data_IF_318600948427
#
_entry.id   IF_318600948427
#
_cell.length_a   1.000
_cell.length_b   1.000
_cell.length_c   1.000
_cell.angle_alpha   90.00
_cell.angle_beta   90.00
_cell.angle_gamma   90.00
#
_symmetry.space_group_name_H-M   'P 1'
#
loop_
_entity.id
_entity.type
_entity.pdbx_description
1 polymer ?
#
# COMPACT_ATOMS: atom_id res chain seq x y z
N UNK A 1 -6.12 -8.24 -12.97
CA UNK A 1 -5.92 -8.83 -12.35
C UNK A 1 -6.90 -9.40 -11.26
N UNK A 2 -7.85 -8.58 -10.85
CA UNK A 2 -8.72 -9.87 -9.82
C UNK A 2 -9.75 -11.06 -10.51
N UNK A 3 -10.21 -10.53 -11.66
CA UNK A 3 -10.90 -11.41 -12.42
C UNK A 3 -10.11 -12.15 -13.12
N UNK A 4 -8.97 -12.01 -13.28
CA UNK A 4 -8.07 -12.81 -14.21
C UNK A 4 -6.91 -13.40 -14.22
N UNK A 5 -6.34 -12.50 -13.35
CA UNK A 5 -4.90 -13.59 -12.83
C UNK A 5 -4.88 -13.58 -11.71
N UNK A 6 -5.43 -13.40 -10.71
CA UNK A 6 -5.66 -13.97 -9.35
C UNK A 6 -6.27 -15.29 -9.87
N UNK A 7 -7.89 -15.64 -10.49
CA UNK A 7 -8.01 -16.97 -11.16
C UNK A 7 -7.15 -18.04 -11.60
N UNK A 8 -6.15 -17.51 -12.69
CA UNK A 8 -5.56 -17.74 -13.25
C UNK A 8 -4.09 -18.71 -12.12
N UNK A 9 -3.88 -17.86 -11.50
CA UNK A 9 -2.27 -18.16 -10.49
C UNK A 9 -3.13 -18.91 -9.79
N UNK A 10 -4.36 -19.40 -9.33
CA UNK A 10 -5.12 -20.15 -8.02
C UNK A 10 -5.42 -21.60 -8.92
N UNK A 11 -5.40 -21.85 -10.52
CA UNK A 11 -5.39 -22.73 -10.98
C UNK A 11 -4.41 -23.27 -11.55
N UNK A 12 -2.88 -22.52 -11.90
CA UNK A 12 -1.86 -22.93 -11.84
C UNK A 12 -1.18 -23.15 -11.21
N UNK A 13 -0.98 -23.04 -9.80
CA UNK A 13 -0.22 -22.88 -8.78
C UNK A 13 -0.85 -23.60 -7.41
N UNK A 14 -0.48 -24.15 -6.50
CA UNK A 14 -1.10 -24.35 -5.14
C UNK A 14 -0.39 -23.68 -4.51
N UNK A 15 -1.24 -22.20 -3.95
CA UNK A 15 -1.48 -21.02 -3.14
C UNK A 15 -2.24 -21.11 -1.99
N UNK A 16 -1.94 -20.70 -1.19
CA UNK A 16 -3.06 -20.45 -0.05
C UNK A 16 -4.15 -19.86 -0.22
N UNK A 17 -5.35 -19.85 -0.26
CA UNK A 17 -6.26 -19.42 -0.89
C UNK A 17 -6.93 -18.16 0.60
N UNK A 18 -7.96 -17.52 0.07
CA UNK A 18 -8.51 -16.53 0.95
C UNK A 18 -7.46 -15.10 1.02
N UNK A 19 -8.42 -14.00 1.58
CA UNK A 19 -7.36 -12.69 1.77
C UNK A 19 -6.12 -12.61 2.54
N UNK A 20 -6.64 -13.50 3.69
CA UNK A 20 -5.68 -12.98 4.60
C UNK A 20 -4.68 -13.56 4.30
N UNK A 21 -3.94 -14.53 3.27
CA UNK A 21 -3.14 -15.15 3.23
C UNK A 21 -2.49 -14.63 1.26
N UNK A 22 -3.10 -13.49 1.29
CA UNK A 22 -2.73 -12.92 -0.09
C UNK A 22 -2.18 -11.58 0.06
N UNK A 23 -1.06 -11.06 -0.34
CA UNK A 23 -0.89 -9.31 -0.71
C UNK A 23 -0.63 -9.22 -2.29
N UNK A 24 -1.01 -7.81 -1.76
CA UNK A 24 -0.37 -7.09 -3.10
C UNK A 24 0.25 -5.90 -2.90
N UNK A 25 1.26 -5.31 -3.62
CA UNK A 25 2.31 -4.50 -3.61
C UNK A 25 3.06 -3.78 -4.74
N UNK A 26 3.18 -2.95 -4.39
CA UNK A 26 3.74 -1.71 -5.90
C UNK A 26 4.45 -0.41 -5.00
N UNK A 27 5.39 -0.01 -5.93
CA UNK A 27 5.97 1.29 -5.97
C UNK A 27 5.89 2.36 -6.60
N UNK A 28 5.15 3.95 -6.20
CA UNK A 28 4.80 4.72 -6.91
C UNK A 28 3.41 4.77 -7.36
N UNK A 29 3.38 4.74 -8.87
CA UNK A 29 1.44 4.99 -9.13
C UNK A 29 1.38 2.50 -8.80
N UNK A 30 2.44 2.24 -8.72
CA UNK A 30 2.34 0.77 -8.37
C UNK A 30 1.12 0.83 -7.15
N UNK A 31 1.78 1.65 -6.16
CA UNK A 31 1.22 2.06 -4.68
C UNK A 31 -0.20 2.12 -4.46
N UNK A 32 -0.54 3.26 -5.70
CA UNK A 32 -1.72 3.77 -6.04
C UNK A 32 -2.39 2.56 -6.38
N UNK A 33 -2.13 1.96 -7.28
CA UNK A 33 -3.13 1.02 -8.20
C UNK A 33 -3.27 -0.20 -7.13
N UNK A 34 -2.36 -0.48 -6.07
CA UNK A 34 -2.35 -2.00 -5.22
C UNK A 34 -3.39 -1.73 -3.90
N UNK A 35 -3.00 0.21 -3.37
CA UNK A 35 -3.81 0.54 -2.71
C UNK A 35 -6.02 0.33 -3.43
N UNK A 36 -5.70 1.54 -4.53
CA UNK A 36 -6.94 0.92 -5.19
C UNK A 36 -7.86 -0.10 -4.83
N UNK A 37 -6.97 -1.12 -6.08
CA UNK A 37 -7.45 -2.57 -5.72
C UNK A 37 -7.83 -3.05 -4.66
N UNK A 38 -7.31 -2.76 -3.48
CA UNK A 38 -7.69 -3.27 -2.08
C UNK A 38 -9.36 -3.02 -1.48
N UNK A 39 -8.85 -1.46 -1.71
CA UNK A 39 -10.38 -0.96 -1.63
C UNK A 39 -11.74 -1.21 -2.07
N UNK A 40 -11.24 -1.28 -3.65
CA UNK A 40 -12.45 -1.57 -5.06
C UNK A 40 -12.76 -3.23 -4.06
N UNK A 41 -12.14 -3.61 -3.87
CA UNK A 41 -11.81 -5.16 -4.05
C UNK A 41 -11.83 -6.02 -2.55
N UNK A 42 -12.22 -5.72 -1.77
CA UNK A 42 -11.86 -5.78 0.25
C UNK A 42 -11.48 -6.86 0.50
N UNK A 43 -12.31 -8.36 -0.24
CA UNK A 43 -12.36 -9.52 -0.15
C UNK A 43 -11.21 -10.28 -0.67
N UNK A 44 -10.39 -9.61 -1.60
CA UNK A 44 -9.30 -10.31 -2.45
C UNK A 44 -7.77 -10.14 -1.46
N UNK A 45 -7.03 -8.77 -1.12
CA UNK A 45 -6.07 -8.64 -0.41
C UNK A 45 -6.03 -8.17 0.63
N UNK A 46 -5.77 -8.91 1.68
CA UNK A 46 -5.47 -8.09 3.07
C UNK A 46 -4.13 -8.35 3.85
N UNK A 47 -3.02 -7.64 2.85
CA UNK A 47 -1.60 -7.39 2.66
C UNK A 47 -1.32 -6.33 2.10
N UNK A 48 -0.69 -5.27 2.33
CA UNK A 48 -0.77 -4.46 1.24
C UNK A 48 0.72 -4.07 1.40
N UNK A 49 1.77 -4.02 0.26
CA UNK A 49 3.21 -3.20 0.97
C UNK A 49 3.15 -1.66 -0.40
N UNK A 50 3.13 -1.06 0.11
CA UNK A 50 3.18 0.51 -0.82
C UNK A 50 4.16 1.36 -0.34
N UNK A 51 5.44 1.61 -1.51
CA UNK A 51 6.42 2.29 -1.47
C UNK A 51 6.25 3.34 -1.97
N UNK A 52 6.54 4.32 -1.57
CA UNK A 52 6.89 5.64 -2.22
C UNK A 52 5.73 6.22 -3.21
N UNK A 53 4.22 5.67 -2.65
CA UNK A 53 3.09 5.80 -2.98
C UNK A 53 2.51 7.05 -3.40
N UNK A 54 2.01 7.52 -4.87
CA UNK A 54 1.57 8.44 -5.33
C UNK A 54 0.01 8.98 -4.90
N UNK A 55 0.26 9.44 -3.88
CA UNK A 55 -0.97 9.23 -3.04
C UNK A 55 -1.64 11.12 -3.28
N UNK A 56 -1.54 11.47 -4.01
CA UNK A 56 -1.97 13.04 -4.61
C UNK A 56 -3.28 12.96 -3.94
N UNK A 57 -4.01 14.23 -3.18
CA UNK A 57 -4.96 14.29 -2.79
C UNK A 57 -4.98 16.25 -1.64
N UNK A 58 -5.95 16.50 -2.04
CA UNK A 58 -6.22 18.41 -2.08
C UNK A 58 -6.44 18.64 -0.35
N UNK A 59 -6.38 18.17 0.58
CA UNK A 59 -6.47 18.77 2.35
C UNK A 59 -5.61 19.54 2.11
N UNK A 60 -4.25 19.76 2.18
CA UNK A 60 -3.34 20.29 1.41
C UNK A 60 -3.17 21.43 0.76
N UNK A 61 -4.06 21.85 -0.58
CA UNK A 61 -4.53 22.55 -0.91
C UNK A 61 -4.49 22.06 -2.68
N UNK A 62 -4.67 22.98 -3.42
CA UNK A 62 -4.20 22.12 -5.52
C UNK A 62 -3.35 21.54 -5.44
N UNK A 63 -3.80 20.24 -5.76
CA UNK A 63 -2.60 19.27 -6.30
C UNK A 63 -1.58 19.95 -7.31
N UNK A 64 -1.45 20.21 -7.80
CA UNK A 64 -0.38 21.26 -8.88
C UNK A 64 0.05 20.04 -9.69
N UNK A 65 -1.29 18.90 -10.28
CA UNK A 65 -0.39 18.42 -11.01
C UNK A 65 -1.47 18.23 -12.17
N UNK A 66 -1.51 17.85 -13.26
CA UNK A 66 -2.40 17.79 -14.64
C UNK A 66 -3.57 17.12 -14.84
N UNK A 67 -4.49 17.19 -15.17
CA UNK A 67 -5.53 16.54 -15.42
C UNK A 67 -5.90 14.89 -14.95
N UNK A 68 -5.03 14.31 -15.32
CA UNK A 68 -4.10 12.94 -15.68
C UNK A 68 -4.42 12.76 -14.60
N UNK A 69 -3.93 13.27 -12.98
CA UNK A 69 -4.09 12.86 -12.19
C UNK A 69 -5.36 12.98 -10.92
N UNK A 70 -6.11 13.72 -11.77
CA UNK A 70 -7.81 13.80 -11.01
C UNK A 70 -8.40 12.35 -10.46
N UNK A 71 -8.28 10.90 -11.39
CA UNK A 71 -8.64 10.22 -10.81
C UNK A 71 -8.10 9.53 -9.83
N UNK A 72 -6.43 9.91 -9.33
CA UNK A 72 -5.88 9.29 -8.16
C UNK A 72 -6.42 10.53 -7.11
N UNK A 73 -6.32 11.61 -7.57
CA UNK A 73 -6.83 12.86 -6.52
C UNK A 73 -8.18 12.41 -5.79
N UNK A 74 -9.32 11.85 -6.62
CA UNK A 74 -10.56 11.63 -6.15
C UNK A 74 -10.67 10.66 -5.48
N UNK A 75 -10.00 9.37 -6.07
CA UNK A 75 -9.82 8.57 -5.31
C UNK A 75 -9.11 8.39 -3.75
N UNK A 76 -8.11 9.22 -3.60
CA UNK A 76 -7.09 9.28 -2.29
C UNK A 76 -8.20 10.48 -1.31
N UNK A 77 -8.99 10.99 -1.71
CA UNK A 77 -10.03 11.94 -1.10
C UNK A 77 -10.88 10.69 -0.42
N UNK A 78 -11.57 10.19 -1.27
CA UNK A 78 -12.81 9.37 -0.87
C UNK A 78 -12.21 8.17 0.23
N UNK A 79 -11.03 7.47 0.05
CA UNK A 79 -10.27 6.98 0.84
C UNK A 79 -9.68 7.71 2.48
N UNK A 80 -9.61 8.72 1.83
CA UNK A 80 -9.15 9.78 3.12
C UNK A 80 -10.29 10.20 4.52
N UNK A 81 -11.28 10.11 3.27
CA UNK A 81 -13.01 10.45 4.16
C UNK A 81 -13.50 9.09 4.74
N UNK A 82 -13.11 7.79 4.05
CA UNK A 82 -13.63 6.47 4.61
C UNK A 82 -12.53 5.63 4.20
N UNK A 83 -11.81 4.68 5.04
CA UNK A 83 -10.79 3.83 4.61
C UNK A 83 -11.36 2.99 5.04
N UNK A 84 -12.61 2.53 5.63
CA UNK A 84 -13.09 1.68 6.18
C UNK A 84 -13.51 0.23 5.31
N UNK A 85 -13.56 0.30 4.06
CA UNK A 85 -13.24 -0.55 3.12
C UNK A 85 -11.94 -1.33 2.87
N UNK A 86 -11.02 -0.95 3.42
CA UNK A 86 -9.51 -1.47 3.55
C UNK A 86 -9.93 -2.08 4.53
N UNK A 87 -9.38 -3.67 4.47
CA UNK A 87 -9.87 -4.65 5.10
C UNK A 87 -8.06 -5.39 5.39
N UNK A 88 -7.71 -5.53 6.40
CA UNK A 88 -6.06 -6.40 6.75
C UNK A 88 -5.30 -5.22 7.38
N UNK A 89 -3.82 -5.75 6.80
CA UNK A 89 -2.99 -4.71 7.69
C UNK A 89 -2.04 -4.33 6.26
N UNK A 90 -0.99 -3.24 6.43
CA UNK A 90 -0.32 -2.17 5.88
C UNK A 90 0.97 -1.89 6.02
N UNK A 91 2.05 -2.43 5.28
CA UNK A 91 3.25 -1.61 5.74
C UNK A 91 3.49 -0.72 4.30
N UNK A 92 3.73 0.48 4.74
CA UNK A 92 4.47 1.61 4.01
C UNK A 92 5.26 2.02 4.07
N UNK A 93 5.64 2.28 3.03
CA UNK A 93 7.39 2.89 3.11
C UNK A 93 7.43 4.15 1.56
N UNK A 94 8.40 5.40 2.36
CA UNK A 94 8.63 6.15 1.61
C UNK A 94 10.24 6.81 1.99
N UNK A 95 10.93 7.49 0.60
CA UNK A 95 11.83 8.01 0.60
C UNK A 95 11.89 9.39 1.33
N UNK A 96 12.78 9.83 2.47
CA UNK A 96 12.68 11.38 2.88
C UNK A 96 12.98 12.50 1.82
N UNK A 97 13.70 11.87 0.79
CA UNK A 97 14.42 13.05 -0.24
C UNK A 97 13.62 13.35 -1.47
N UNK A 98 12.04 12.43 -1.57
CA UNK A 98 11.19 12.42 -2.70
C UNK A 98 10.03 13.47 -2.44
N UNK A 99 9.46 14.28 -3.18
CA UNK A 99 8.37 15.02 -2.84
C UNK A 99 6.94 14.52 -2.36
N UNK A 100 7.22 12.89 -2.78
CA UNK A 100 5.88 12.49 -2.12
C UNK A 100 5.85 12.35 -0.36
N UNK A 101 6.87 12.13 0.37
CA UNK A 101 6.78 12.08 1.33
C UNK A 101 5.78 12.79 2.03
N UNK A 102 5.53 13.83 2.07
CA UNK A 102 3.97 14.75 2.85
C UNK A 102 2.65 13.70 2.40
N UNK A 103 2.47 13.13 1.03
CA UNK A 103 1.66 12.48 1.02
C UNK A 103 1.77 11.51 1.74
N UNK A 104 2.46 10.50 1.79
CA UNK A 104 2.55 9.28 2.86
C UNK A 104 2.78 9.36 4.20
N UNK A 105 3.51 10.00 4.38
CA UNK A 105 3.47 10.89 5.76
C UNK A 105 1.57 11.08 6.67
N UNK A 106 1.08 12.12 5.86
CA UNK A 106 -0.40 12.09 6.07
C UNK A 106 -1.36 11.53 5.97
N UNK A 107 -1.03 10.68 5.34
CA UNK A 107 -2.07 9.35 4.98
C UNK A 107 -2.13 8.16 6.55
N UNK A 108 -0.65 8.26 6.72
CA UNK A 108 -0.91 7.29 8.36
C UNK A 108 -1.70 7.65 9.09
N UNK A 109 -1.83 8.98 9.75
CA UNK A 109 -2.68 9.11 11.04
C UNK A 109 -3.91 8.93 10.85
N UNK A 110 -4.73 9.19 9.23
CA UNK A 110 -6.24 9.23 8.66
C UNK A 110 -6.54 7.73 8.63
N UNK A 111 -5.24 6.46 8.32
CA UNK A 111 -5.36 5.59 8.48
C UNK A 111 -5.66 4.66 9.84
N UNK A 112 -4.87 4.95 10.56
CA UNK A 112 -4.92 4.72 12.61
C UNK A 112 -6.20 5.17 12.82
N UNK A 113 -6.04 6.22 13.13
CA UNK A 113 -7.56 6.80 13.58
C UNK A 113 -8.85 6.28 13.35
N UNK A 114 -8.90 5.19 11.92
CA UNK A 114 -9.96 4.47 11.86
C UNK A 114 -9.30 2.96 12.03
N UNK A 115 -8.25 3.29 12.36
CA UNK A 115 -8.15 1.65 12.92
C UNK A 115 -7.72 0.35 12.52
N UNK A 116 -7.03 1.12 10.93
CA UNK A 116 -6.18 0.08 9.99
C UNK A 116 -4.68 -0.13 10.64
N UNK A 117 -4.52 -1.54 10.91
CA UNK A 117 -2.91 -2.29 11.28
C UNK A 117 -1.81 -1.90 9.96
N UNK A 118 -1.31 -0.96 10.74
CA UNK A 118 -0.17 -0.78 10.12
C UNK A 118 1.28 -0.20 10.24
N UNK A 119 1.95 -0.84 9.27
CA UNK A 119 3.48 0.21 9.83
C UNK A 119 4.03 0.89 8.96
N UNK A 120 4.57 2.00 9.33
CA UNK A 120 5.11 3.16 8.28
C UNK A 120 6.80 3.07 8.86
N UNK A 121 7.38 2.99 7.48
CA UNK A 121 9.03 3.18 7.26
C UNK A 121 9.12 4.77 6.49
N UNK A 122 9.98 5.80 6.91
CA UNK A 122 10.76 6.58 6.05
C UNK A 122 12.21 5.89 5.91
N UNK A 123 12.94 6.16 4.91
CA UNK A 123 14.08 6.11 4.50
C UNK A 123 15.15 7.47 3.97
N UNK A 124 15.94 7.25 4.34
CA UNK A 124 16.89 8.55 4.38
C UNK A 124 17.71 8.42 2.51
N UNK A 125 16.84 8.11 2.02
CA UNK A 125 16.95 8.16 0.38
C UNK A 125 15.60 8.43 -0.45
N UNK A 126 15.61 8.42 -1.56
CA UNK A 126 14.70 9.10 -2.74
C UNK A 126 13.86 7.96 -3.71
N UNK A 127 13.09 8.42 -4.53
CA UNK A 127 12.30 7.37 -5.28
C UNK A 127 12.63 6.61 -6.41
N UNK A 128 13.77 5.70 -6.01
CA UNK A 128 14.40 4.56 -6.83
C UNK A 128 14.15 3.41 -6.14
N UNK A 129 14.74 2.49 -7.03
CA UNK A 129 14.74 1.11 -6.71
C UNK A 129 15.85 0.61 -5.46
N UNK A 130 16.43 0.84 -5.02
CA UNK A 130 17.30 0.75 -4.02
C UNK A 130 16.30 0.76 -2.81
N UNK A 131 15.67 2.29 -2.55
CA UNK A 131 15.12 2.52 -1.94
C UNK A 131 13.76 1.18 -1.69
N UNK A 132 13.07 0.75 -2.39
CA UNK A 132 11.97 -0.08 -2.85
C UNK A 132 12.67 -1.53 -2.51
N UNK A 133 14.01 -2.07 -3.41
CA UNK A 133 14.17 -3.24 -2.70
C UNK A 133 14.19 -3.25 -1.54
N UNK A 134 15.20 -1.98 -0.86
CA UNK A 134 15.59 -2.52 0.71
C UNK A 134 14.61 -2.66 1.67
N UNK A 135 13.53 -1.95 1.68
CA UNK A 135 11.94 -2.46 1.83
C UNK A 135 11.52 -3.58 1.56
N UNK A 136 11.80 -4.33 1.02
CA UNK A 136 11.12 -5.72 0.79
C UNK A 136 11.40 -6.66 1.43
N UNK A 137 12.08 -7.04 2.56
CA UNK A 137 12.58 -7.35 4.16
C UNK A 137 11.42 -7.38 4.90
N UNK A 138 11.92 -5.97 5.15
CA UNK A 138 10.93 -5.77 6.52
C UNK A 138 9.97 -5.37 6.08
N UNK A 139 9.16 -5.07 5.05
CA UNK A 139 7.70 -4.94 4.65
C UNK A 139 7.05 -6.60 4.53
N UNK A 140 7.93 -7.33 3.58
CA UNK A 140 7.21 -8.80 3.54
C UNK A 140 7.44 -9.68 4.84
N UNK A 141 8.34 -9.65 5.60
CA UNK A 141 8.42 -10.57 7.19
C UNK A 141 7.15 -9.63 8.23
N UNK A 142 6.56 -8.80 8.04
CA UNK A 142 5.97 -8.03 8.63
C UNK A 142 4.16 -8.34 8.46
N UNK A 143 4.49 -8.54 6.81
CA UNK A 143 3.03 -8.78 6.40
C UNK A 143 2.65 -10.39 6.20
N UNK A 144 3.62 -11.05 6.11
CA UNK A 144 3.90 -12.64 6.10
C UNK A 144 4.55 -13.29 7.43
N UNK A 145 4.28 -12.94 8.84
CA UNK A 145 5.12 -13.30 9.91
C UNK A 145 4.98 -14.96 9.30
N UNK A 146 6.32 -15.93 9.09
CA UNK A 146 6.20 -17.49 9.39
C UNK A 146 5.42 -17.63 9.82
N UNK A 147 5.79 -19.00 10.02
CA UNK A 147 4.74 -19.66 11.38
C UNK A 147 6.05 -19.92 12.45
N UNK A 148 7.50 -19.35 12.13
CA UNK A 148 8.02 -19.42 13.23
C UNK A 148 8.43 -18.16 13.63
N UNK A 149 7.54 -17.41 14.42
CA UNK A 149 7.53 -16.12 15.39
C UNK A 149 8.21 -16.85 16.61
N UNK A 150 9.78 -17.46 16.00
CA UNK A 150 10.44 -17.42 17.63
C UNK A 150 11.81 -16.54 17.30
N UNK A 151 11.46 -15.31 17.59
CA UNK A 151 12.32 -14.56 18.31
C UNK A 151 14.11 -14.46 17.52
N UNK A 152 14.38 -13.25 17.22
CA UNK A 152 15.84 -12.65 17.13
C UNK A 152 15.28 -11.39 17.79
N UNK A 153 15.65 -11.26 18.83
CA UNK A 153 16.34 -9.96 19.63
C UNK A 153 17.43 -9.56 18.88
#
# INVERSE_FOLDING_TARGET
MVNDVVPAIEKKYKISEGARNRGIMGASFGGVTSLYTAWKYPGIFHKLLLQSGSFAFTDIGEHGRGELWDPVVEFMNELREDPSAIKGRMFISCGTFESLIYYNRSLVPVLQEHGVDLRYVESQDGHNWINWRDRLRDGLTWLFPGHLWMYYE
#
